data_IF_976335343550
#
_entry.id   IF_976335343550
#
_cell.length_a   1.000
_cell.length_b   1.000
_cell.length_c   1.000
_cell.angle_alpha   90.00
_cell.angle_beta   90.00
_cell.angle_gamma   90.00
#
_symmetry.space_group_name_H-M   'P 1'
#
loop_
_entity.id
_entity.type
_entity.pdbx_description
1 polymer ?
2 non-polymer ?
3 non-polymer ?
4 water ?
#
# COMPACT_ATOMS: atom_id res chain seq x y z
N UNK A 6 12.95 -19.14 -2.20
CA UNK A 6 14.20 -19.92 -1.88
C UNK A 6 15.37 -18.99 -1.50
N UNK A 7 16.12 -19.41 -0.49
CA UNK A 7 17.32 -18.66 -0.06
C UNK A 7 18.57 -19.52 -0.24
N UNK A 8 19.71 -18.86 -0.45
CA UNK A 8 20.96 -19.59 -0.56
C UNK A 8 21.46 -20.09 0.80
N UNK A 9 22.33 -21.07 0.78
CA UNK A 9 22.98 -21.57 1.99
C UNK A 9 24.47 -21.77 1.71
N UNK A 10 25.26 -20.77 2.08
CA UNK A 10 26.71 -20.76 1.88
C UNK A 10 27.39 -20.62 3.22
N UNK A 11 28.42 -21.40 3.46
CA UNK A 11 29.23 -21.28 4.68
C UNK A 11 30.55 -20.56 4.37
N UNK A 12 30.81 -19.51 5.13
CA UNK A 12 32.03 -18.75 4.95
C UNK A 12 33.27 -19.59 5.33
N UNK A 13 34.38 -19.38 4.62
CA UNK A 13 35.62 -20.00 5.13
C UNK A 13 36.15 -19.39 6.42
N UNK A 14 35.66 -18.22 6.81
CA UNK A 14 36.05 -17.57 8.05
C UNK A 14 34.81 -17.37 8.92
N UNK A 15 34.72 -18.09 10.05
CA UNK A 15 33.54 -17.98 10.89
C UNK A 15 33.30 -16.62 11.53
N UNK A 16 34.31 -15.77 11.52
CA UNK A 16 34.17 -14.39 11.98
C UNK A 16 33.41 -13.51 11.00
N UNK A 17 33.33 -13.95 9.74
CA UNK A 17 32.59 -13.27 8.67
C UNK A 17 31.57 -14.25 8.10
N UNK A 18 30.53 -14.60 8.87
CA UNK A 18 29.71 -15.75 8.48
C UNK A 18 28.50 -15.44 7.59
N UNK A 19 28.14 -14.15 7.44
CA UNK A 19 26.96 -13.78 6.65
C UNK A 19 27.29 -13.76 5.18
N UNK A 20 26.41 -14.34 4.37
CA UNK A 20 26.51 -14.27 2.92
C UNK A 20 25.74 -13.03 2.43
N UNK A 21 26.40 -12.18 1.65
CA UNK A 21 25.81 -11.04 1.04
C UNK A 21 25.82 -11.19 -0.46
N UNK A 22 24.72 -10.84 -1.12
CA UNK A 22 24.55 -11.18 -2.50
C UNK A 22 23.57 -10.25 -3.19
N UNK A 23 23.72 -10.11 -4.50
CA UNK A 23 22.78 -9.33 -5.31
C UNK A 23 21.73 -10.29 -5.87
N UNK A 24 20.48 -10.14 -5.42
CA UNK A 24 19.38 -11.01 -5.82
C UNK A 24 18.72 -10.54 -7.10
N UNK A 25 19.10 -9.41 -7.67
CA UNK A 25 18.50 -8.96 -8.95
C UNK A 25 19.00 -9.87 -10.08
N UNK A 26 18.05 -10.36 -10.89
CA UNK A 26 18.36 -11.29 -11.98
C UNK A 26 18.14 -10.70 -13.36
N UNK A 27 17.72 -9.44 -13.42
CA UNK A 27 17.26 -8.83 -14.67
C UNK A 27 18.36 -8.20 -15.52
N UNK A 28 17.95 -7.50 -16.57
CA UNK A 28 18.87 -7.04 -17.60
C UNK A 28 19.32 -5.58 -17.47
N UNK A 29 18.80 -4.85 -16.49
CA UNK A 29 19.06 -3.42 -16.39
C UNK A 29 20.13 -3.16 -15.34
N UNK A 30 21.29 -2.72 -15.82
CA UNK A 30 22.47 -2.54 -14.98
C UNK A 30 22.28 -1.50 -13.86
N UNK A 31 21.29 -0.63 -14.02
CA UNK A 31 20.99 0.37 -13.00
C UNK A 31 20.47 -0.23 -11.67
N UNK A 32 19.95 -1.45 -11.73
CA UNK A 32 19.31 -2.06 -10.59
C UNK A 32 20.19 -3.06 -9.86
N UNK A 33 20.04 -3.06 -8.54
CA UNK A 33 20.56 -4.07 -7.65
C UNK A 33 19.48 -4.37 -6.59
N UNK A 34 19.56 -5.53 -5.96
CA UNK A 34 18.65 -5.85 -4.87
C UNK A 34 19.42 -6.71 -3.88
N UNK A 35 20.15 -6.03 -3.01
CA UNK A 35 21.08 -6.71 -2.12
C UNK A 35 20.41 -7.32 -0.93
N UNK A 36 20.87 -8.52 -0.55
CA UNK A 36 20.40 -9.27 0.60
C UNK A 36 21.55 -9.83 1.39
N UNK A 37 21.31 -10.11 2.65
CA UNK A 37 22.21 -10.90 3.48
C UNK A 37 21.44 -12.04 4.14
N UNK A 38 22.13 -13.16 4.34
CA UNK A 38 21.57 -14.24 5.14
C UNK A 38 22.67 -15.03 5.84
N UNK A 39 22.30 -15.93 6.73
CA UNK A 39 23.24 -16.62 7.59
C UNK A 39 22.96 -18.11 7.49
N UNK A 40 23.85 -18.83 6.79
CA UNK A 40 23.79 -20.27 6.62
C UNK A 40 22.37 -20.76 6.35
N UNK A 41 21.78 -20.16 5.33
CA UNK A 41 20.48 -20.62 4.86
C UNK A 41 19.25 -20.10 5.57
N UNK A 42 19.44 -19.12 6.44
CA UNK A 42 18.37 -18.47 7.19
C UNK A 42 17.54 -17.59 6.29
N UNK A 43 16.45 -17.07 6.87
CA UNK A 43 15.72 -16.03 6.21
C UNK A 43 16.66 -14.86 5.89
N UNK A 44 16.37 -14.21 4.77
CA UNK A 44 17.21 -13.16 4.25
C UNK A 44 16.68 -11.79 4.61
N UNK A 45 17.59 -10.82 4.60
CA UNK A 45 17.31 -9.46 4.97
C UNK A 45 17.73 -8.52 3.87
N UNK A 46 16.95 -7.46 3.65
CA UNK A 46 17.27 -6.44 2.66
C UNK A 46 18.49 -5.61 3.13
N UNK A 47 19.37 -5.28 2.18
CA UNK A 47 20.53 -4.44 2.43
C UNK A 47 20.73 -3.43 1.32
N UNK A 48 21.63 -2.47 1.63
CA UNK A 48 22.06 -1.42 0.74
C UNK A 48 23.59 -1.34 0.71
N UNK A 49 24.09 -0.82 -0.39
CA UNK A 49 25.54 -0.54 -0.48
C UNK A 49 25.88 0.67 0.41
N UNK A 50 26.87 0.51 1.29
CA UNK A 50 27.29 1.62 2.14
C UNK A 50 28.56 2.31 1.63
N UNK A 51 29.11 1.86 0.51
CA UNK A 51 30.37 2.39 -0.03
C UNK A 51 30.26 2.54 -1.55
N UNK A 52 29.87 3.72 -2.01
CA UNK A 52 29.69 4.03 -3.41
C UNK A 52 30.88 3.65 -4.27
N UNK A 53 32.09 3.74 -3.73
CA UNK A 53 33.29 3.50 -4.56
C UNK A 53 33.82 2.08 -4.53
N UNK A 54 33.10 1.16 -3.89
CA UNK A 54 33.51 -0.24 -3.85
C UNK A 54 32.56 -1.12 -4.66
N UNK A 55 32.98 -2.35 -4.93
CA UNK A 55 32.17 -3.25 -5.76
C UNK A 55 30.90 -3.75 -5.03
N UNK A 56 29.79 -3.79 -5.78
CA UNK A 56 28.59 -4.43 -5.26
C UNK A 56 28.81 -5.91 -5.06
N UNK A 57 28.14 -6.50 -4.09
CA UNK A 57 28.15 -7.96 -3.99
C UNK A 57 27.79 -8.62 -5.33
N UNK A 58 28.43 -9.76 -5.59
CA UNK A 58 28.14 -10.58 -6.76
C UNK A 58 26.71 -11.13 -6.74
N UNK A 59 26.18 -11.47 -7.92
CA UNK A 59 24.88 -12.14 -7.98
C UNK A 59 24.87 -13.41 -7.16
N UNK A 60 23.73 -13.77 -6.62
CA UNK A 60 23.57 -15.00 -5.89
C UNK A 60 24.07 -16.19 -6.70
N UNK A 61 24.78 -17.09 -6.02
CA UNK A 61 25.21 -18.38 -6.61
C UNK A 61 26.39 -18.21 -7.58
N UNK A 62 27.00 -17.04 -7.61
CA UNK A 62 28.24 -16.80 -8.37
C UNK A 62 29.34 -17.74 -7.89
N UNK A 63 30.39 -17.85 -8.72
CA UNK A 63 31.58 -18.63 -8.33
C UNK A 63 32.47 -17.92 -7.31
N UNK A 64 32.25 -16.62 -7.16
CA UNK A 64 32.86 -15.76 -6.17
C UNK A 64 31.74 -15.35 -5.21
N UNK A 65 31.96 -15.57 -3.92
CA UNK A 65 30.95 -15.25 -2.89
C UNK A 65 31.49 -14.26 -1.86
N UNK A 66 30.62 -13.35 -1.47
CA UNK A 66 30.92 -12.28 -0.55
C UNK A 66 30.41 -12.61 0.85
N UNK A 67 31.33 -12.59 1.83
CA UNK A 67 31.00 -12.84 3.21
C UNK A 67 31.25 -11.60 4.07
N UNK A 68 30.54 -11.54 5.19
CA UNK A 68 30.43 -10.35 5.99
C UNK A 68 30.34 -10.67 7.47
N UNK A 69 30.87 -9.70 8.26
CA UNK A 69 30.69 -9.67 9.70
C UNK A 69 29.61 -8.65 10.07
N UNK A 70 28.68 -9.06 10.93
CA UNK A 70 27.57 -8.16 11.32
C UNK A 70 27.95 -7.34 12.56
N UNK A 71 27.74 -6.03 12.45
CA UNK A 71 28.09 -5.02 13.50
C UNK A 71 26.83 -4.20 13.78
N UNK A 72 26.63 -3.81 15.03
CA UNK A 72 25.48 -2.94 15.32
C UNK A 72 25.73 -1.54 14.73
N UNK A 73 24.73 -0.98 14.08
CA UNK A 73 24.82 0.36 13.60
C UNK A 73 24.84 1.37 14.74
N UNK A 74 25.59 2.44 14.54
CA UNK A 74 25.69 3.58 15.47
C UNK A 74 26.32 4.71 14.71
N UNK A 75 26.33 5.92 15.28
CA UNK A 75 27.00 7.00 14.59
C UNK A 75 28.49 6.73 14.39
N UNK A 76 29.13 6.13 15.40
CA UNK A 76 30.54 5.74 15.29
C UNK A 76 30.80 4.76 14.15
N UNK A 77 29.96 3.71 14.09
CA UNK A 77 30.12 2.70 13.05
C UNK A 77 29.83 3.31 11.68
N UNK A 78 28.78 4.12 11.60
CA UNK A 78 28.47 4.73 10.33
C UNK A 78 29.63 5.59 9.83
N UNK A 79 30.28 6.32 10.74
CA UNK A 79 31.47 7.08 10.36
C UNK A 79 32.62 6.16 9.91
N UNK A 80 32.91 5.14 10.73
CA UNK A 80 34.10 4.31 10.53
C UNK A 80 34.05 3.47 9.26
N UNK A 81 32.86 2.99 8.90
CA UNK A 81 32.70 2.10 7.75
C UNK A 81 32.35 2.79 6.45
N UNK A 82 32.10 4.11 6.51
CA UNK A 82 31.87 4.96 5.36
C UNK A 82 33.19 5.57 4.84
N UNK A 83 33.22 5.90 3.55
CA UNK A 83 34.41 6.49 2.94
C UNK A 83 34.47 8.01 3.07
N UNK A 84 33.34 8.69 2.99
CA UNK A 84 33.29 10.14 3.02
C UNK A 84 31.95 10.60 3.57
N UNK A 85 31.71 10.30 4.86
CA UNK A 85 30.39 10.54 5.41
C UNK A 85 30.09 12.02 5.52
N UNK A 86 28.82 12.38 5.41
CA UNK A 86 28.37 13.75 5.49
C UNK A 86 28.09 14.07 6.94
N UNK A 87 29.08 14.67 7.60
CA UNK A 87 29.01 15.00 8.99
C UNK A 87 29.10 16.51 9.18
N UNK A 88 28.12 17.07 9.87
CA UNK A 88 28.12 18.50 10.21
C UNK A 88 28.64 18.70 11.62
N UNK A 89 29.65 19.56 11.72
CA UNK A 89 30.20 19.99 13.01
C UNK A 89 30.57 18.76 13.86
N UNK A 90 31.13 17.73 13.19
CA UNK A 90 31.65 16.55 13.90
C UNK A 90 30.59 15.80 14.74
N UNK A 91 29.30 15.93 14.37
CA UNK A 91 28.24 15.40 15.19
C UNK A 91 27.83 14.01 14.67
N UNK A 92 28.35 12.96 15.32
CA UNK A 92 28.05 11.61 14.89
C UNK A 92 26.66 11.16 15.34
N UNK A 93 26.09 11.77 16.38
CA UNK A 93 24.72 11.47 16.75
C UNK A 93 23.73 11.89 15.66
N UNK A 94 24.01 13.03 15.03
CA UNK A 94 23.18 13.54 13.93
C UNK A 94 23.36 12.62 12.73
N UNK A 95 24.59 12.16 12.46
CA UNK A 95 24.78 11.21 11.38
C UNK A 95 23.93 9.95 11.55
N UNK A 96 23.92 9.43 12.75
CA UNK A 96 23.09 8.27 13.09
C UNK A 96 21.61 8.55 12.84
N UNK A 97 21.12 9.66 13.38
CA UNK A 97 19.70 10.04 13.21
C UNK A 97 19.37 10.16 11.72
N UNK A 98 20.25 10.79 10.96
CA UNK A 98 20.01 11.00 9.55
C UNK A 98 19.85 9.69 8.80
N UNK A 99 20.78 8.76 9.02
CA UNK A 99 20.74 7.50 8.31
C UNK A 99 19.53 6.66 8.76
N UNK A 100 19.27 6.61 10.07
CA UNK A 100 18.11 5.84 10.52
C UNK A 100 16.80 6.34 9.90
N UNK A 101 16.65 7.67 9.82
CA UNK A 101 15.44 8.23 9.28
C UNK A 101 15.32 8.01 7.78
N UNK A 102 16.44 8.03 7.04
CA UNK A 102 16.39 7.67 5.64
C UNK A 102 15.86 6.24 5.44
N UNK A 103 16.43 5.30 6.18
CA UNK A 103 16.04 3.90 5.99
C UNK A 103 14.58 3.70 6.41
N UNK A 104 14.16 4.28 7.53
CA UNK A 104 12.81 4.07 8.01
C UNK A 104 11.77 4.60 7.00
N UNK A 105 12.14 5.63 6.26
CA UNK A 105 11.28 6.25 5.28
C UNK A 105 11.38 5.69 3.86
N UNK A 106 12.44 4.92 3.61
CA UNK A 106 12.72 4.34 2.30
C UNK A 106 12.22 2.91 2.21
N UNK A 107 12.76 2.18 1.23
CA UNK A 107 12.32 0.79 0.98
C UNK A 107 12.98 -0.11 2.01
N UNK A 108 12.26 -0.98 2.74
CA UNK A 108 10.84 -1.34 2.56
C UNK A 108 9.91 -0.71 3.62
N UNK A 109 10.43 -0.14 4.70
CA UNK A 109 9.54 0.34 5.75
C UNK A 109 8.60 1.45 5.32
N UNK A 110 9.07 2.38 4.51
CA UNK A 110 8.17 3.36 3.88
C UNK A 110 7.24 3.98 4.90
N UNK A 111 7.78 4.43 6.03
CA UNK A 111 6.91 4.70 7.19
C UNK A 111 5.98 5.90 7.00
N UNK A 112 6.34 6.82 6.11
CA UNK A 112 5.54 8.01 5.87
C UNK A 112 5.00 8.10 4.44
N UNK A 113 5.09 6.97 3.72
CA UNK A 113 4.52 6.89 2.39
C UNK A 113 5.33 7.49 1.29
N UNK A 114 6.59 7.86 1.58
CA UNK A 114 7.38 8.48 0.51
C UNK A 114 7.54 7.58 -0.72
N UNK A 115 7.58 6.26 -0.46
CA UNK A 115 7.77 5.21 -1.49
C UNK A 115 6.48 4.80 -2.20
N UNK A 116 5.32 5.33 -1.78
CA UNK A 116 4.04 4.82 -2.30
C UNK A 116 4.01 4.87 -3.81
N UNK A 117 3.66 3.74 -4.41
CA UNK A 117 3.51 3.65 -5.87
C UNK A 117 4.77 3.44 -6.65
N UNK A 118 5.93 3.50 -5.98
CA UNK A 118 7.21 3.27 -6.64
C UNK A 118 7.49 1.77 -6.67
N UNK A 119 7.78 1.26 -7.88
CA UNK A 119 8.07 -0.14 -8.02
C UNK A 119 9.29 -0.50 -7.17
N UNK A 120 9.34 -1.72 -6.65
CA UNK A 120 10.36 -2.10 -5.68
C UNK A 120 11.79 -1.75 -6.14
N UNK A 121 12.17 -2.10 -7.36
CA UNK A 121 13.57 -1.87 -7.76
C UNK A 121 13.85 -0.37 -7.86
N UNK A 122 12.87 0.41 -8.27
CA UNK A 122 13.03 1.87 -8.28
C UNK A 122 13.08 2.46 -6.85
N UNK A 123 12.34 1.86 -5.93
CA UNK A 123 12.31 2.33 -4.55
C UNK A 123 13.67 2.04 -3.90
N UNK A 124 14.21 0.86 -4.16
CA UNK A 124 15.57 0.53 -3.70
C UNK A 124 16.56 1.55 -4.29
N UNK A 125 16.44 1.85 -5.56
CA UNK A 125 17.35 2.78 -6.21
C UNK A 125 17.30 4.16 -5.58
N UNK A 126 16.09 4.66 -5.31
CA UNK A 126 15.95 5.94 -4.62
C UNK A 126 16.58 5.91 -3.24
N UNK A 127 16.28 4.89 -2.47
CA UNK A 127 16.79 4.80 -1.12
C UNK A 127 18.31 4.71 -1.13
N UNK A 128 18.83 3.94 -2.07
CA UNK A 128 20.29 3.77 -2.21
C UNK A 128 20.95 5.12 -2.47
N UNK A 129 20.35 5.96 -3.30
CA UNK A 129 20.91 7.27 -3.55
C UNK A 129 20.86 8.15 -2.30
N UNK A 130 19.79 8.07 -1.50
CA UNK A 130 19.73 8.83 -0.28
C UNK A 130 20.79 8.36 0.70
N UNK A 131 21.06 7.07 0.74
CA UNK A 131 22.12 6.57 1.63
C UNK A 131 23.49 7.13 1.21
N UNK A 132 23.77 7.12 -0.08
CA UNK A 132 25.05 7.63 -0.57
C UNK A 132 25.21 9.13 -0.34
N UNK A 133 24.11 9.87 -0.29
CA UNK A 133 24.19 11.29 0.11
C UNK A 133 24.86 11.40 1.48
N UNK A 134 24.60 10.46 2.37
CA UNK A 134 25.18 10.49 3.70
C UNK A 134 26.48 9.70 3.84
N UNK A 135 26.63 8.56 3.18
CA UNK A 135 27.82 7.73 3.35
C UNK A 135 29.03 8.25 2.58
N UNK A 136 28.78 8.85 1.41
CA UNK A 136 29.80 9.27 0.48
C UNK A 136 29.73 10.74 0.11
N UNK A 137 28.83 11.47 0.81
CA UNK A 137 28.65 12.88 0.51
C UNK A 137 28.37 13.09 -0.98
N UNK A 138 27.56 12.19 -1.56
CA UNK A 138 27.17 12.37 -2.95
C UNK A 138 26.34 13.65 -3.06
N UNK A 139 26.65 14.53 -4.00
CA UNK A 139 26.00 15.87 -3.97
C UNK A 139 24.48 16.01 -4.16
N UNK A 140 23.99 15.25 -5.09
CA UNK A 140 22.54 15.30 -5.46
C UNK A 140 21.97 16.74 -5.70
N UNK A 141 22.66 17.53 -6.50
CA UNK A 141 22.25 18.92 -6.72
C UNK A 141 21.35 19.13 -7.94
N UNK A 142 21.00 18.04 -8.64
CA UNK A 142 20.24 18.09 -9.89
C UNK A 142 19.10 17.05 -9.85
N UNK A 143 18.38 16.94 -8.73
CA UNK A 143 17.41 15.85 -8.58
C UNK A 143 16.31 15.92 -9.66
N UNK A 144 15.92 17.13 -10.06
CA UNK A 144 14.85 17.27 -11.06
C UNK A 144 15.18 16.69 -12.41
N UNK A 145 16.46 16.48 -12.68
CA UNK A 145 16.89 15.86 -13.94
C UNK A 145 17.32 14.40 -13.78
N UNK A 146 17.28 13.86 -12.58
CA UNK A 146 17.75 12.49 -12.39
C UNK A 146 16.87 11.52 -13.13
N UNK A 147 17.53 10.53 -13.75
CA UNK A 147 16.87 9.47 -14.53
C UNK A 147 16.14 9.99 -15.79
N UNK A 148 16.42 11.21 -16.21
CA UNK A 148 15.83 11.71 -17.43
C UNK A 148 16.26 10.87 -18.65
N UNK A 149 17.50 10.36 -18.65
CA UNK A 149 17.93 9.51 -19.75
C UNK A 149 17.00 8.29 -19.87
N UNK A 150 16.71 7.66 -18.74
CA UNK A 150 15.75 6.56 -18.70
C UNK A 150 14.35 6.92 -19.22
N UNK A 151 13.86 8.09 -18.86
CA UNK A 151 12.55 8.53 -19.34
C UNK A 151 12.56 8.67 -20.85
N UNK A 152 13.56 9.34 -21.38
CA UNK A 152 13.65 9.59 -22.82
C UNK A 152 13.73 8.29 -23.63
N UNK A 153 14.41 7.32 -23.05
CA UNK A 153 14.59 6.02 -23.71
C UNK A 153 13.51 4.98 -23.43
N UNK A 154 12.46 5.40 -22.74
CA UNK A 154 11.31 4.57 -22.49
C UNK A 154 11.54 3.46 -21.48
N UNK A 155 12.57 3.63 -20.65
CA UNK A 155 12.95 2.60 -19.69
C UNK A 155 12.28 2.72 -18.34
N UNK A 156 12.03 3.96 -17.92
CA UNK A 156 11.23 4.25 -16.75
C UNK A 156 10.20 5.26 -17.20
N UNK A 157 8.97 5.05 -16.78
CA UNK A 157 7.90 5.95 -17.17
C UNK A 157 8.13 7.30 -16.49
N UNK A 158 7.61 8.31 -17.18
CA UNK A 158 7.56 9.63 -16.63
C UNK A 158 6.91 9.59 -15.26
N UNK A 159 5.81 8.83 -15.12
CA UNK A 159 5.12 8.76 -13.85
C UNK A 159 6.00 8.18 -12.74
N UNK A 160 6.72 7.08 -13.00
CA UNK A 160 7.58 6.48 -11.96
C UNK A 160 8.70 7.50 -11.60
N UNK A 161 9.31 8.13 -12.62
CA UNK A 161 10.45 8.99 -12.35
C UNK A 161 10.01 10.22 -11.55
N UNK A 162 8.83 10.77 -11.81
CA UNK A 162 8.35 11.89 -11.02
C UNK A 162 8.23 11.48 -9.54
N UNK A 163 7.66 10.30 -9.28
CA UNK A 163 7.55 9.82 -7.90
C UNK A 163 8.94 9.68 -7.27
N UNK A 164 9.87 9.10 -8.04
CA UNK A 164 11.23 8.85 -7.51
C UNK A 164 11.96 10.13 -7.11
N UNK A 165 11.87 11.14 -7.97
CA UNK A 165 12.53 12.41 -7.68
C UNK A 165 11.95 13.06 -6.44
N UNK A 166 10.61 13.06 -6.30
CA UNK A 166 10.02 13.67 -5.15
C UNK A 166 10.37 12.94 -3.87
N UNK A 167 10.41 11.62 -3.93
CA UNK A 167 10.78 10.81 -2.77
C UNK A 167 12.21 11.12 -2.34
N UNK A 168 13.11 11.16 -3.32
CA UNK A 168 14.52 11.41 -3.00
C UNK A 168 14.70 12.76 -2.27
N UNK A 169 14.01 13.79 -2.76
CA UNK A 169 14.09 15.09 -2.12
C UNK A 169 13.65 15.03 -0.66
N UNK A 170 12.57 14.30 -0.38
CA UNK A 170 12.09 14.18 1.00
C UNK A 170 13.09 13.44 1.87
N UNK A 171 13.71 12.40 1.33
CA UNK A 171 14.65 11.59 2.08
C UNK A 171 15.91 12.34 2.49
N UNK A 172 16.36 13.28 1.67
CA UNK A 172 17.62 13.98 1.95
C UNK A 172 17.41 15.34 2.62
N UNK A 173 16.17 15.70 2.94
CA UNK A 173 15.92 16.95 3.63
C UNK A 173 16.49 16.85 5.05
N UNK A 174 17.23 17.91 5.49
CA UNK A 174 17.82 17.84 6.83
C UNK A 174 16.81 17.83 7.97
N UNK A 175 15.57 18.24 7.69
CA UNK A 175 14.52 18.27 8.70
C UNK A 175 13.59 17.07 8.66
N UNK A 176 13.97 16.00 7.96
CA UNK A 176 13.12 14.83 7.80
C UNK A 176 12.58 14.35 9.15
N UNK A 177 13.46 14.16 10.13
CA UNK A 177 13.01 13.62 11.43
C UNK A 177 11.97 14.51 12.10
N UNK A 178 12.15 15.83 11.98
CA UNK A 178 11.30 16.79 12.65
C UNK A 178 9.91 16.85 12.03
N UNK A 179 9.84 16.77 10.70
CA UNK A 179 8.58 16.95 10.01
C UNK A 179 7.80 15.66 9.69
N UNK A 180 8.45 14.51 9.69
CA UNK A 180 7.76 13.27 9.40
C UNK A 180 6.79 12.99 10.54
N UNK A 181 5.55 12.62 10.20
CA UNK A 181 4.60 12.33 11.25
C UNK A 181 4.90 11.06 12.02
N UNK A 182 5.27 10.01 11.30
CA UNK A 182 5.56 8.71 11.92
C UNK A 182 7.08 8.66 12.21
N UNK A 183 7.41 8.62 13.50
CA UNK A 183 8.78 8.67 13.97
C UNK A 183 9.37 7.28 14.12
N UNK A 184 10.70 7.19 14.08
CA UNK A 184 11.33 5.89 14.31
C UNK A 184 10.92 5.35 15.69
N UNK A 185 10.72 4.01 15.76
CA UNK A 185 10.28 3.42 17.03
C UNK A 185 11.36 3.44 18.08
N UNK A 186 10.93 3.37 19.34
CA UNK A 186 11.84 3.22 20.44
C UNK A 186 12.69 1.99 20.18
N UNK A 187 13.99 2.13 20.31
CA UNK A 187 14.93 1.00 20.16
C UNK A 187 15.28 0.65 18.72
N UNK A 188 14.81 1.44 17.77
CA UNK A 188 15.11 1.22 16.35
C UNK A 188 16.63 1.08 16.16
N UNK A 189 17.03 0.05 15.41
CA UNK A 189 18.45 -0.24 15.23
C UNK A 189 18.65 -0.86 13.85
N UNK A 190 19.76 -0.49 13.22
CA UNK A 190 20.20 -1.10 11.97
C UNK A 190 21.56 -1.75 12.20
N UNK A 191 22.08 -2.37 11.13
CA UNK A 191 23.34 -3.12 11.19
C UNK A 191 24.21 -2.75 10.01
N UNK A 192 25.52 -2.75 10.28
CA UNK A 192 26.53 -2.66 9.25
C UNK A 192 27.09 -4.09 9.05
N UNK A 193 27.30 -4.40 7.78
CA UNK A 193 27.94 -5.66 7.38
C UNK A 193 29.33 -5.29 6.80
N UNK A 194 30.36 -5.74 7.53
CA UNK A 194 31.75 -5.45 7.19
C UNK A 194 32.25 -6.56 6.25
N UNK A 195 32.61 -6.16 5.03
CA UNK A 195 33.04 -7.11 4.02
C UNK A 195 34.35 -7.81 4.38
N UNK A 196 34.39 -9.13 4.20
CA UNK A 196 35.61 -9.92 4.38
C UNK A 196 36.63 -9.58 3.30
N UNK A 197 36.17 -9.19 2.10
CA UNK A 197 37.00 -8.77 0.98
C UNK A 197 36.82 -7.25 0.82
N UNK A 198 37.87 -6.48 1.17
CA UNK A 198 37.75 -5.04 1.30
C UNK A 198 37.73 -4.30 -0.03
N UNK A 199 37.72 -5.02 -1.15
CA UNK A 199 37.39 -4.40 -2.44
C UNK A 199 35.86 -4.28 -2.65
N UNK A 200 35.08 -5.02 -1.85
CA UNK A 200 33.62 -5.03 -1.97
C UNK A 200 33.01 -4.13 -0.89
N UNK A 201 31.84 -3.60 -1.19
CA UNK A 201 31.17 -2.72 -0.27
C UNK A 201 30.91 -3.33 1.08
N UNK A 202 31.03 -2.52 2.12
CA UNK A 202 30.31 -2.76 3.35
C UNK A 202 28.81 -2.46 3.06
N UNK A 203 27.94 -3.15 3.80
CA UNK A 203 26.48 -3.02 3.58
C UNK A 203 25.80 -2.44 4.81
N UNK A 204 24.64 -1.84 4.56
CA UNK A 204 23.77 -1.31 5.60
C UNK A 204 22.42 -2.05 5.48
N UNK A 205 21.92 -2.56 6.61
CA UNK A 205 20.62 -3.23 6.57
C UNK A 205 19.47 -2.23 6.46
N UNK A 206 18.34 -2.73 5.98
CA UNK A 206 17.11 -1.94 5.82
C UNK A 206 16.14 -2.15 6.99
N UNK A 207 16.55 -2.94 7.97
CA UNK A 207 15.84 -3.20 9.22
C UNK A 207 16.84 -3.84 10.18
N UNK A 208 16.48 -3.99 11.44
CA UNK A 208 17.33 -4.67 12.38
C UNK A 208 17.52 -6.12 11.95
N UNK A 209 18.78 -6.55 11.96
CA UNK A 209 19.14 -7.94 11.65
C UNK A 209 19.69 -8.54 12.95
N UNK A 210 18.93 -9.44 13.57
CA UNK A 210 19.41 -10.01 14.80
C UNK A 210 20.45 -11.08 14.53
N UNK B 6 -1.83 -10.53 -4.11
CA UNK B 6 -0.86 -9.42 -3.86
C UNK B 6 -1.58 -8.11 -3.49
N UNK B 7 -1.71 -7.84 -2.20
CA UNK B 7 -2.37 -6.62 -1.75
C UNK B 7 -1.36 -5.47 -1.73
N UNK B 8 -1.87 -4.25 -2.00
CA UNK B 8 -0.97 -3.13 -1.95
C UNK B 8 -0.52 -2.82 -0.52
N UNK B 9 0.62 -2.13 -0.42
CA UNK B 9 1.14 -1.73 0.88
C UNK B 9 1.54 -0.28 0.80
N UNK B 10 0.60 0.62 1.10
CA UNK B 10 0.79 2.05 1.06
C UNK B 10 0.66 2.59 2.50
N UNK B 11 1.43 3.64 2.78
CA UNK B 11 1.34 4.39 4.07
C UNK B 11 0.90 5.81 3.82
N UNK B 12 -0.05 6.28 4.64
CA UNK B 12 -0.44 7.66 4.52
C UNK B 12 0.57 8.60 5.25
N UNK B 13 0.99 9.70 4.65
CA UNK B 13 1.78 10.71 5.43
C UNK B 13 0.96 11.45 6.45
N UNK B 14 -0.39 11.37 6.34
CA UNK B 14 -1.31 11.92 7.35
C UNK B 14 -1.83 10.74 8.15
N UNK B 15 -1.31 10.54 9.39
CA UNK B 15 -1.67 9.34 10.15
C UNK B 15 -3.11 9.29 10.57
N UNK B 16 -3.84 10.41 10.45
CA UNK B 16 -5.28 10.42 10.78
C UNK B 16 -6.09 9.67 9.73
N UNK B 17 -5.50 9.40 8.55
CA UNK B 17 -6.21 8.69 7.47
C UNK B 17 -5.31 7.54 7.00
N UNK B 18 -5.19 6.49 7.83
CA UNK B 18 -4.15 5.49 7.51
C UNK B 18 -4.61 4.39 6.57
N UNK B 19 -5.89 4.23 6.32
CA UNK B 19 -6.39 3.19 5.42
C UNK B 19 -6.29 3.60 3.98
N UNK B 20 -5.83 2.66 3.15
CA UNK B 20 -5.76 2.88 1.70
C UNK B 20 -7.03 2.29 1.09
N UNK B 21 -7.74 3.07 0.25
CA UNK B 21 -8.92 2.58 -0.45
C UNK B 21 -8.65 2.65 -1.94
N UNK B 22 -9.07 1.60 -2.67
CA UNK B 22 -8.72 1.46 -4.06
C UNK B 22 -9.72 0.57 -4.77
N UNK B 23 -9.73 0.70 -6.09
CA UNK B 23 -10.59 -0.13 -6.95
C UNK B 23 -9.75 -1.29 -7.48
N UNK B 24 -10.12 -2.51 -7.09
CA UNK B 24 -9.42 -3.71 -7.55
C UNK B 24 -9.89 -4.20 -8.94
N UNK B 25 -10.97 -3.64 -9.48
CA UNK B 25 -11.44 -4.03 -10.80
C UNK B 25 -10.54 -3.39 -11.83
N UNK B 26 -10.10 -4.18 -12.81
CA UNK B 26 -9.14 -3.70 -13.79
C UNK B 26 -9.62 -3.81 -15.24
N UNK B 27 -10.93 -4.07 -15.39
CA UNK B 27 -11.35 -4.23 -16.80
C UNK B 27 -11.99 -2.94 -17.32
N UNK B 28 -12.79 -3.06 -18.38
CA UNK B 28 -13.22 -1.86 -19.12
C UNK B 28 -14.72 -1.55 -19.09
N UNK B 29 -15.50 -2.32 -18.32
CA UNK B 29 -16.94 -2.08 -18.19
C UNK B 29 -17.14 -1.04 -17.10
N UNK B 30 -17.64 0.14 -17.47
CA UNK B 30 -17.71 1.29 -16.57
C UNK B 30 -18.64 1.10 -15.39
N UNK B 31 -19.60 0.16 -15.51
CA UNK B 31 -20.53 -0.12 -14.42
C UNK B 31 -19.87 -0.91 -13.30
N UNK B 32 -18.74 -1.56 -13.62
CA UNK B 32 -18.10 -2.44 -12.64
C UNK B 32 -17.05 -1.74 -11.79
N UNK B 33 -17.11 -2.07 -10.52
CA UNK B 33 -16.10 -1.67 -9.53
C UNK B 33 -15.96 -2.80 -8.52
N UNK B 34 -14.82 -2.83 -7.84
CA UNK B 34 -14.64 -3.79 -6.77
C UNK B 34 -13.74 -3.16 -5.73
N UNK B 35 -14.34 -2.34 -4.90
CA UNK B 35 -13.57 -1.48 -3.98
C UNK B 35 -13.10 -2.26 -2.77
N UNK B 36 -11.87 -1.95 -2.32
CA UNK B 36 -11.27 -2.56 -1.17
C UNK B 36 -10.62 -1.47 -0.30
N UNK B 37 -10.48 -1.80 0.98
CA UNK B 37 -9.63 -1.03 1.88
C UNK B 37 -8.65 -1.96 2.58
N UNK B 38 -7.45 -1.43 2.85
CA UNK B 38 -6.50 -2.15 3.68
C UNK B 38 -5.61 -1.18 4.46
N UNK B 39 -4.85 -1.74 5.39
CA UNK B 39 -4.06 -0.94 6.33
C UNK B 39 -2.59 -1.40 6.25
N UNK B 40 -1.76 -0.58 5.63
CA UNK B 40 -0.31 -0.86 5.51
C UNK B 40 -0.02 -2.31 5.15
N UNK B 41 -0.68 -2.75 4.09
CA UNK B 41 -0.41 -4.06 3.53
C UNK B 41 -1.13 -5.23 4.18
N UNK B 42 -2.07 -4.94 5.09
CA UNK B 42 -2.92 -5.94 5.75
C UNK B 42 -3.84 -6.63 4.76
N UNK B 43 -4.56 -7.63 5.27
CA UNK B 43 -5.71 -8.20 4.57
C UNK B 43 -6.63 -7.09 4.06
N UNK B 44 -7.17 -7.28 2.87
CA UNK B 44 -8.09 -6.33 2.33
C UNK B 44 -9.52 -6.69 2.68
N UNK B 45 -10.34 -5.66 2.78
CA UNK B 45 -11.74 -5.78 3.12
C UNK B 45 -12.56 -5.16 1.99
N UNK B 46 -13.66 -5.86 1.68
CA UNK B 46 -14.59 -5.39 0.67
C UNK B 46 -15.28 -4.11 1.13
N UNK B 47 -15.44 -3.17 0.20
CA UNK B 47 -16.13 -1.90 0.47
C UNK B 47 -17.08 -1.55 -0.65
N UNK B 48 -17.97 -0.61 -0.34
CA UNK B 48 -18.93 -0.03 -1.26
C UNK B 48 -18.82 1.49 -1.21
N UNK B 49 -19.16 2.11 -2.32
CA UNK B 49 -19.31 3.55 -2.38
C UNK B 49 -20.48 4.04 -1.53
N UNK B 50 -20.27 4.98 -0.61
CA UNK B 50 -21.34 5.50 0.23
C UNK B 50 -21.85 6.84 -0.26
N UNK B 51 -21.31 7.38 -1.35
CA UNK B 51 -21.67 8.71 -1.86
C UNK B 51 -21.75 8.66 -3.37
N UNK B 52 -22.97 8.46 -3.88
CA UNK B 52 -23.23 8.35 -5.30
C UNK B 52 -22.65 9.50 -6.15
N UNK B 53 -22.65 10.71 -5.58
CA UNK B 53 -22.22 11.91 -6.35
C UNK B 53 -20.72 12.22 -6.31
N UNK B 54 -19.93 11.37 -5.64
CA UNK B 54 -18.48 11.61 -5.49
C UNK B 54 -17.68 10.57 -6.28
N UNK B 55 -16.41 10.87 -6.48
CA UNK B 55 -15.57 10.00 -7.27
C UNK B 55 -15.24 8.66 -6.59
N UNK B 56 -15.31 7.58 -7.37
CA UNK B 56 -14.82 6.28 -6.89
C UNK B 56 -13.32 6.33 -6.66
N UNK B 57 -12.83 5.61 -5.63
CA UNK B 57 -11.41 5.39 -5.50
C UNK B 57 -10.81 4.91 -6.78
N UNK B 58 -9.62 5.39 -7.04
CA UNK B 58 -8.88 5.05 -8.20
C UNK B 58 -8.35 3.58 -8.12
N UNK B 59 -8.04 2.98 -9.26
CA UNK B 59 -7.31 1.69 -9.25
C UNK B 59 -5.90 1.85 -8.57
N UNK B 60 -5.34 0.76 -8.09
CA UNK B 60 -4.05 0.73 -7.35
C UNK B 60 -2.76 1.38 -8.08
N UNK B 61 -2.81 1.36 -9.42
CA UNK B 61 -1.70 1.97 -10.21
C UNK B 61 -1.75 3.52 -10.33
N UNK B 62 -2.74 4.17 -9.68
CA UNK B 62 -3.12 5.51 -10.05
C UNK B 62 -2.17 6.58 -9.55
N UNK B 63 -2.24 7.74 -10.16
CA UNK B 63 -1.48 8.90 -9.69
C UNK B 63 -2.08 9.53 -8.41
N UNK B 64 -3.33 9.22 -8.13
CA UNK B 64 -3.98 9.67 -6.88
C UNK B 64 -4.19 8.46 -5.99
N UNK B 65 -3.58 8.48 -4.80
CA UNK B 65 -3.80 7.46 -3.80
C UNK B 65 -4.78 7.96 -2.76
N UNK B 66 -5.90 7.26 -2.58
CA UNK B 66 -6.94 7.69 -1.67
C UNK B 66 -6.80 7.07 -0.30
N UNK B 67 -6.66 7.94 0.71
CA UNK B 67 -6.57 7.51 2.10
C UNK B 67 -7.85 7.88 2.85
N UNK B 68 -8.06 7.10 3.90
CA UNK B 68 -9.32 7.06 4.65
C UNK B 68 -9.13 6.88 6.15
N UNK B 69 -10.04 7.47 6.91
CA UNK B 69 -10.12 7.26 8.32
C UNK B 69 -11.27 6.30 8.64
N UNK B 70 -11.01 5.32 9.49
CA UNK B 70 -12.04 4.31 9.84
C UNK B 70 -12.87 4.79 11.04
N UNK B 71 -14.19 4.72 10.88
CA UNK B 71 -15.18 5.17 11.85
C UNK B 71 -16.16 4.00 12.10
N UNK B 72 -16.63 3.87 13.34
CA UNK B 72 -17.63 2.85 13.61
C UNK B 72 -18.94 3.23 12.90
N UNK B 73 -19.52 2.24 12.23
CA UNK B 73 -20.84 2.39 11.67
C UNK B 73 -21.89 2.57 12.78
N UNK B 74 -22.78 3.51 12.54
CA UNK B 74 -23.92 3.76 13.41
C UNK B 74 -24.93 4.53 12.60
N UNK B 75 -26.16 4.58 13.08
CA UNK B 75 -27.17 5.45 12.48
C UNK B 75 -26.65 6.87 12.34
N UNK B 76 -26.05 7.37 13.42
CA UNK B 76 -25.49 8.73 13.39
C UNK B 76 -24.41 8.91 12.34
N UNK B 77 -23.47 7.96 12.26
CA UNK B 77 -22.40 8.04 11.27
C UNK B 77 -22.96 7.92 9.85
N UNK B 78 -23.94 7.01 9.67
CA UNK B 78 -24.52 6.85 8.37
C UNK B 78 -25.19 8.14 7.90
N UNK B 79 -25.88 8.84 8.82
CA UNK B 79 -26.47 10.13 8.48
C UNK B 79 -25.39 11.16 8.13
N UNK B 80 -24.39 11.28 9.01
CA UNK B 80 -23.38 12.33 8.87
C UNK B 80 -22.56 12.22 7.59
N UNK B 81 -22.28 10.98 7.17
CA UNK B 81 -21.35 10.73 6.06
C UNK B 81 -22.05 10.41 4.74
N UNK B 82 -23.38 10.39 4.75
CA UNK B 82 -24.22 10.29 3.54
C UNK B 82 -24.64 11.68 3.07
N UNK B 83 -24.86 11.82 1.76
CA UNK B 83 -25.27 13.09 1.16
C UNK B 83 -26.78 13.35 1.23
N UNK B 84 -27.59 12.29 1.15
CA UNK B 84 -29.06 12.43 1.14
C UNK B 84 -29.71 11.15 1.63
N UNK B 85 -29.50 10.82 2.92
CA UNK B 85 -29.92 9.51 3.39
C UNK B 85 -31.44 9.40 3.43
N UNK B 86 -31.95 8.18 3.20
CA UNK B 86 -33.38 7.88 3.21
C UNK B 86 -33.77 7.59 4.66
N UNK B 87 -34.27 8.63 5.34
CA UNK B 87 -34.64 8.54 6.75
C UNK B 87 -36.12 8.93 6.87
N UNK B 88 -36.87 8.18 7.68
CA UNK B 88 -38.29 8.47 7.96
C UNK B 88 -38.44 8.90 9.41
N UNK B 89 -39.09 10.03 9.64
CA UNK B 89 -39.33 10.55 11.00
C UNK B 89 -38.05 10.74 11.82
N UNK B 90 -36.96 11.12 11.16
CA UNK B 90 -35.65 11.35 11.80
C UNK B 90 -35.12 10.13 12.58
N UNK B 91 -35.52 8.94 12.16
CA UNK B 91 -35.19 7.71 12.89
C UNK B 91 -33.87 7.08 12.44
N UNK B 92 -32.80 7.39 13.16
CA UNK B 92 -31.49 6.91 12.79
C UNK B 92 -31.25 5.45 13.14
N UNK B 93 -31.97 4.92 14.13
CA UNK B 93 -31.92 3.48 14.39
C UNK B 93 -32.47 2.69 13.19
N UNK B 94 -33.57 3.17 12.58
CA UNK B 94 -34.16 2.56 11.38
C UNK B 94 -33.16 2.63 10.23
N UNK B 95 -32.51 3.79 10.05
CA UNK B 95 -31.49 3.91 8.99
C UNK B 95 -30.34 2.91 9.13
N UNK B 96 -29.82 2.77 10.36
CA UNK B 96 -28.80 1.79 10.67
C UNK B 96 -29.28 0.38 10.34
N UNK B 97 -30.49 0.04 10.79
CA UNK B 97 -31.02 -1.30 10.55
C UNK B 97 -31.19 -1.57 9.05
N UNK B 98 -31.67 -0.57 8.32
CA UNK B 98 -31.88 -0.75 6.87
C UNK B 98 -30.56 -1.04 6.16
N UNK B 99 -29.52 -0.27 6.48
CA UNK B 99 -28.21 -0.46 5.83
C UNK B 99 -27.55 -1.78 6.22
N UNK B 100 -27.59 -2.13 7.50
CA UNK B 100 -27.06 -3.40 7.97
C UNK B 100 -27.74 -4.58 7.26
N UNK B 101 -29.07 -4.54 7.11
CA UNK B 101 -29.77 -5.65 6.45
C UNK B 101 -29.44 -5.77 4.97
N UNK B 102 -29.24 -4.64 4.29
CA UNK B 102 -28.81 -4.68 2.90
C UNK B 102 -27.48 -5.38 2.79
N UNK B 103 -26.51 -4.96 3.60
CA UNK B 103 -25.18 -5.55 3.51
C UNK B 103 -25.19 -7.04 3.91
N UNK B 104 -25.92 -7.39 4.94
CA UNK B 104 -25.96 -8.77 5.40
C UNK B 104 -26.52 -9.70 4.33
N UNK B 105 -27.44 -9.18 3.52
CA UNK B 105 -28.11 -9.97 2.49
C UNK B 105 -27.49 -9.87 1.12
N UNK B 106 -26.59 -8.90 0.94
CA UNK B 106 -25.94 -8.68 -0.35
C UNK B 106 -24.59 -9.32 -0.45
N UNK B 107 -23.79 -8.83 -1.41
CA UNK B 107 -22.46 -9.43 -1.60
C UNK B 107 -21.51 -8.94 -0.48
N UNK B 108 -20.73 -9.79 0.21
CA UNK B 108 -20.56 -11.24 -0.01
C UNK B 108 -21.30 -12.11 1.03
N UNK B 109 -21.83 -11.50 2.09
CA UNK B 109 -22.52 -12.21 3.17
C UNK B 109 -23.63 -13.13 2.66
N UNK B 110 -24.51 -12.57 1.81
CA UNK B 110 -25.56 -13.34 1.15
C UNK B 110 -26.29 -14.26 2.12
N UNK B 111 -26.72 -13.71 3.26
CA UNK B 111 -27.19 -14.53 4.39
C UNK B 111 -28.47 -15.31 4.15
N UNK B 112 -29.29 -14.85 3.22
CA UNK B 112 -30.53 -15.52 2.86
C UNK B 112 -30.59 -15.97 1.38
N UNK B 113 -29.42 -15.97 0.73
CA UNK B 113 -29.32 -16.54 -0.62
C UNK B 113 -29.80 -15.64 -1.74
N UNK B 114 -30.10 -14.37 -1.43
CA UNK B 114 -30.61 -13.47 -2.46
C UNK B 114 -29.66 -13.36 -3.65
N UNK B 115 -28.36 -13.46 -3.38
CA UNK B 115 -27.36 -13.29 -4.40
C UNK B 115 -26.96 -14.56 -5.13
N UNK B 116 -27.64 -15.68 -4.82
CA UNK B 116 -27.27 -16.96 -5.40
C UNK B 116 -27.23 -16.92 -6.93
N UNK B 117 -26.13 -17.46 -7.48
CA UNK B 117 -25.97 -17.53 -8.92
C UNK B 117 -25.51 -16.26 -9.61
N UNK B 118 -25.40 -15.14 -8.86
CA UNK B 118 -25.01 -13.87 -9.46
C UNK B 118 -23.49 -13.77 -9.41
N UNK B 119 -22.86 -13.53 -10.57
CA UNK B 119 -21.40 -13.38 -10.63
C UNK B 119 -20.95 -12.23 -9.72
N UNK B 120 -19.73 -12.32 -9.18
CA UNK B 120 -19.25 -11.37 -8.18
C UNK B 120 -19.47 -9.91 -8.57
N UNK B 121 -19.00 -9.52 -9.75
CA UNK B 121 -19.08 -8.10 -10.15
C UNK B 121 -20.52 -7.63 -10.32
N UNK B 122 -21.39 -8.50 -10.82
CA UNK B 122 -22.81 -8.22 -10.90
C UNK B 122 -23.45 -8.12 -9.52
N UNK B 123 -23.01 -8.94 -8.58
CA UNK B 123 -23.54 -8.96 -7.24
C UNK B 123 -23.13 -7.69 -6.46
N UNK B 124 -21.89 -7.27 -6.66
CA UNK B 124 -21.41 -5.99 -6.14
C UNK B 124 -22.26 -4.86 -6.70
N UNK B 125 -22.51 -4.87 -8.01
CA UNK B 125 -23.31 -3.83 -8.66
C UNK B 125 -24.72 -3.75 -8.07
N UNK B 126 -25.36 -4.89 -7.87
CA UNK B 126 -26.71 -4.95 -7.26
C UNK B 126 -26.63 -4.33 -5.86
N UNK B 127 -25.70 -4.82 -5.07
CA UNK B 127 -25.60 -4.40 -3.66
C UNK B 127 -25.31 -2.90 -3.55
N UNK B 128 -24.45 -2.44 -4.44
CA UNK B 128 -24.11 -1.02 -4.54
C UNK B 128 -25.34 -0.14 -4.80
N UNK B 129 -26.20 -0.59 -5.70
CA UNK B 129 -27.44 0.13 -5.99
C UNK B 129 -28.38 0.15 -4.79
N UNK B 130 -28.44 -0.95 -4.05
CA UNK B 130 -29.27 -1.00 -2.83
C UNK B 130 -28.73 -0.04 -1.76
N UNK B 131 -27.40 0.03 -1.63
CA UNK B 131 -26.82 1.00 -0.70
C UNK B 131 -27.20 2.42 -1.08
N UNK B 132 -27.08 2.76 -2.35
CA UNK B 132 -27.42 4.10 -2.81
C UNK B 132 -28.88 4.47 -2.63
N UNK B 133 -29.78 3.48 -2.69
CA UNK B 133 -31.18 3.69 -2.33
C UNK B 133 -31.29 4.31 -0.93
N UNK B 134 -30.42 3.87 0.00
CA UNK B 134 -30.43 4.41 1.37
C UNK B 134 -29.49 5.58 1.62
N UNK B 135 -28.33 5.63 0.99
CA UNK B 135 -27.35 6.72 1.26
C UNK B 135 -27.69 8.03 0.53
N UNK B 136 -28.27 7.89 -0.66
CA UNK B 136 -28.50 8.99 -1.54
C UNK B 136 -29.96 9.09 -1.96
N UNK B 137 -30.83 8.26 -1.36
CA UNK B 137 -32.26 8.27 -1.72
C UNK B 137 -32.43 8.08 -3.23
N UNK B 138 -31.61 7.21 -3.81
CA UNK B 138 -31.76 6.92 -5.24
C UNK B 138 -33.12 6.26 -5.44
N UNK B 139 -33.90 6.76 -6.39
CA UNK B 139 -35.28 6.25 -6.49
C UNK B 139 -35.49 4.78 -6.92
N UNK B 140 -34.71 4.28 -7.85
CA UNK B 140 -34.95 2.88 -8.33
C UNK B 140 -36.46 2.51 -8.60
N UNK B 141 -37.14 3.30 -9.42
CA UNK B 141 -38.59 3.15 -9.62
C UNK B 141 -39.03 2.17 -10.72
N UNK B 142 -38.08 1.65 -11.50
CA UNK B 142 -38.37 0.66 -12.54
C UNK B 142 -37.24 -0.36 -12.58
N UNK B 143 -37.16 -1.12 -11.50
CA UNK B 143 -36.12 -2.16 -11.38
C UNK B 143 -36.23 -3.21 -12.52
N UNK B 144 -37.46 -3.46 -12.95
CA UNK B 144 -37.73 -4.46 -14.00
C UNK B 144 -37.04 -4.19 -15.33
N UNK B 145 -36.70 -2.93 -15.58
CA UNK B 145 -36.05 -2.55 -16.81
C UNK B 145 -34.59 -2.15 -16.59
N UNK B 146 -34.08 -2.32 -15.37
CA UNK B 146 -32.69 -1.92 -15.12
C UNK B 146 -31.71 -2.77 -15.92
N UNK B 147 -30.69 -2.09 -16.44
CA UNK B 147 -29.62 -2.70 -17.22
C UNK B 147 -30.07 -3.25 -18.58
N UNK B 148 -31.24 -2.84 -19.08
CA UNK B 148 -31.72 -3.29 -20.39
C UNK B 148 -30.73 -2.90 -21.49
N UNK B 149 -30.14 -1.71 -21.41
CA UNK B 149 -29.14 -1.31 -22.39
C UNK B 149 -27.88 -2.21 -22.34
N UNK B 150 -27.46 -2.54 -21.12
CA UNK B 150 -26.30 -3.41 -20.91
C UNK B 150 -26.52 -4.78 -21.52
N UNK B 151 -27.76 -5.27 -21.46
CA UNK B 151 -28.10 -6.56 -22.06
C UNK B 151 -28.04 -6.47 -23.57
N UNK B 152 -28.65 -5.42 -24.13
CA UNK B 152 -28.59 -5.19 -25.58
C UNK B 152 -27.16 -5.08 -26.10
N UNK B 153 -26.28 -4.46 -25.30
CA UNK B 153 -24.87 -4.29 -25.67
C UNK B 153 -24.02 -5.55 -25.48
N UNK B 154 -24.57 -6.59 -24.85
CA UNK B 154 -23.83 -7.79 -24.56
C UNK B 154 -22.87 -7.65 -23.39
N UNK B 155 -23.06 -6.62 -22.56
CA UNK B 155 -22.14 -6.34 -21.45
C UNK B 155 -22.55 -7.05 -20.16
N UNK B 156 -23.84 -7.36 -20.03
CA UNK B 156 -24.36 -8.20 -18.96
C UNK B 156 -25.33 -9.18 -19.66
N UNK B 157 -25.31 -10.43 -19.25
CA UNK B 157 -26.18 -11.42 -19.89
C UNK B 157 -27.62 -11.31 -19.44
N UNK B 158 -28.52 -11.81 -20.29
CA UNK B 158 -29.96 -11.77 -19.96
C UNK B 158 -30.24 -12.59 -18.72
N UNK B 159 -29.60 -13.76 -18.59
CA UNK B 159 -29.85 -14.60 -17.41
C UNK B 159 -29.35 -13.87 -16.14
N UNK B 160 -28.17 -13.29 -16.21
CA UNK B 160 -27.67 -12.54 -15.05
C UNK B 160 -28.56 -11.36 -14.68
N UNK B 161 -28.98 -10.59 -15.68
CA UNK B 161 -29.79 -9.41 -15.41
C UNK B 161 -31.11 -9.79 -14.76
N UNK B 162 -31.68 -10.92 -15.18
CA UNK B 162 -32.92 -11.39 -14.56
C UNK B 162 -32.70 -11.68 -13.07
N UNK B 163 -31.60 -12.38 -12.74
CA UNK B 163 -31.27 -12.64 -11.33
C UNK B 163 -31.01 -11.34 -10.54
N UNK B 164 -30.29 -10.41 -11.17
CA UNK B 164 -29.89 -9.14 -10.55
C UNK B 164 -31.11 -8.30 -10.18
N UNK B 165 -32.07 -8.24 -11.09
CA UNK B 165 -33.26 -7.43 -10.84
C UNK B 165 -34.05 -7.99 -9.65
N UNK B 166 -34.23 -9.32 -9.63
CA UNK B 166 -34.91 -10.01 -8.51
C UNK B 166 -34.19 -9.73 -7.17
N UNK B 167 -32.88 -9.87 -7.18
CA UNK B 167 -32.11 -9.62 -5.96
C UNK B 167 -32.23 -8.16 -5.47
N UNK B 168 -32.16 -7.22 -6.40
CA UNK B 168 -32.24 -5.82 -6.01
C UNK B 168 -33.57 -5.51 -5.34
N UNK B 169 -34.65 -6.03 -5.90
CA UNK B 169 -35.96 -5.85 -5.29
C UNK B 169 -36.00 -6.35 -3.86
N UNK B 170 -35.42 -7.52 -3.61
CA UNK B 170 -35.39 -8.11 -2.28
C UNK B 170 -34.59 -7.24 -1.32
N UNK B 171 -33.49 -6.68 -1.80
CA UNK B 171 -32.63 -5.84 -0.96
C UNK B 171 -33.26 -4.50 -0.56
N UNK B 172 -34.03 -3.87 -1.45
CA UNK B 172 -34.65 -2.58 -1.12
C UNK B 172 -36.08 -2.68 -0.58
N UNK B 173 -36.57 -3.90 -0.39
CA UNK B 173 -37.89 -4.20 0.20
C UNK B 173 -37.93 -3.49 1.56
N UNK B 174 -38.93 -2.63 1.81
CA UNK B 174 -38.98 -2.01 3.14
C UNK B 174 -39.21 -2.97 4.32
N UNK B 175 -39.72 -4.17 4.04
CA UNK B 175 -39.95 -5.19 5.07
C UNK B 175 -38.89 -6.27 5.11
N UNK B 176 -37.71 -5.98 4.54
CA UNK B 176 -36.62 -6.95 4.51
C UNK B 176 -36.32 -7.55 5.89
N UNK B 177 -36.12 -6.69 6.89
CA UNK B 177 -35.70 -7.15 8.24
C UNK B 177 -36.73 -8.13 8.82
N UNK B 178 -38.01 -7.84 8.57
CA UNK B 178 -39.12 -8.61 9.14
C UNK B 178 -39.29 -9.96 8.48
N UNK B 179 -39.09 -10.01 7.16
CA UNK B 179 -39.40 -11.19 6.36
C UNK B 179 -38.19 -12.09 6.07
N UNK B 180 -36.98 -11.59 6.31
CA UNK B 180 -35.76 -12.39 6.13
C UNK B 180 -35.74 -13.52 7.16
N UNK B 181 -35.46 -14.73 6.70
CA UNK B 181 -35.39 -15.88 7.60
C UNK B 181 -34.21 -15.76 8.58
N UNK B 182 -33.02 -15.49 8.05
CA UNK B 182 -31.83 -15.30 8.87
C UNK B 182 -31.65 -13.82 9.19
N UNK B 183 -31.70 -13.50 10.48
CA UNK B 183 -31.64 -12.13 10.97
C UNK B 183 -30.19 -11.72 11.19
N UNK B 184 -29.91 -10.42 11.16
CA UNK B 184 -28.54 -9.97 11.46
C UNK B 184 -28.16 -10.45 12.86
N UNK B 185 -26.89 -10.87 13.02
CA UNK B 185 -26.44 -11.39 14.30
C UNK B 185 -26.47 -10.34 15.39
N UNK B 186 -26.58 -10.79 16.63
CA UNK B 186 -26.47 -9.89 17.75
C UNK B 186 -25.10 -9.21 17.68
N UNK B 187 -25.10 -7.89 17.74
CA UNK B 187 -23.86 -7.12 17.73
C UNK B 187 -23.24 -6.90 16.35
N UNK B 188 -23.95 -7.27 15.30
CA UNK B 188 -23.51 -7.06 13.92
C UNK B 188 -23.16 -5.60 13.70
N UNK B 189 -22.01 -5.37 13.09
CA UNK B 189 -21.57 -4.00 12.88
C UNK B 189 -20.68 -3.88 11.66
N UNK B 190 -20.67 -2.67 11.11
CA UNK B 190 -19.88 -2.29 9.94
C UNK B 190 -19.12 -0.99 10.23
N UNK B 191 -18.43 -0.49 9.21
CA UNK B 191 -17.60 0.69 9.35
C UNK B 191 -17.79 1.64 8.18
N UNK B 192 -17.65 2.93 8.51
CA UNK B 192 -17.55 3.98 7.50
C UNK B 192 -16.07 4.35 7.37
N UNK B 193 -15.64 4.57 6.13
CA UNK B 193 -14.32 5.09 5.82
C UNK B 193 -14.48 6.50 5.26
N UNK B 194 -13.98 7.48 6.04
CA UNK B 194 -14.12 8.87 5.68
C UNK B 194 -12.93 9.26 4.81
N UNK B 195 -13.21 9.75 3.62
CA UNK B 195 -12.21 10.13 2.66
C UNK B 195 -11.44 11.36 3.07
N UNK B 196 -10.12 11.29 2.95
CA UNK B 196 -9.24 12.44 3.20
C UNK B 196 -9.46 13.53 2.16
N UNK B 197 -9.74 13.15 0.94
CA UNK B 197 -10.11 14.10 -0.11
C UNK B 197 -11.61 14.01 -0.34
N UNK B 198 -12.39 15.05 0.02
CA UNK B 198 -13.88 14.90 -0.02
C UNK B 198 -14.43 15.01 -1.45
N UNK B 199 -13.56 15.14 -2.47
CA UNK B 199 -14.00 14.89 -3.88
C UNK B 199 -14.31 13.39 -4.10
N UNK B 200 -13.69 12.53 -3.30
CA UNK B 200 -13.87 11.07 -3.40
C UNK B 200 -14.83 10.56 -2.36
N UNK B 201 -15.50 9.46 -2.70
CA UNK B 201 -16.52 8.90 -1.85
C UNK B 201 -16.02 8.48 -0.51
N UNK B 202 -16.82 8.68 0.53
CA UNK B 202 -16.74 7.88 1.73
C UNK B 202 -17.14 6.46 1.35
N UNK B 203 -16.65 5.51 2.10
CA UNK B 203 -16.91 4.07 1.82
C UNK B 203 -17.60 3.40 3.00
N UNK B 204 -18.34 2.34 2.68
CA UNK B 204 -18.98 1.51 3.67
C UNK B 204 -18.40 0.11 3.54
N UNK B 205 -17.99 -0.50 4.65
CA UNK B 205 -17.48 -1.87 4.60
C UNK B 205 -18.62 -2.88 4.46
N UNK B 206 -18.26 -4.07 3.92
CA UNK B 206 -19.20 -5.18 3.75
C UNK B 206 -19.14 -6.20 4.88
N UNK B 207 -18.27 -5.94 5.85
CA UNK B 207 -18.17 -6.69 7.10
C UNK B 207 -17.48 -5.79 8.13
N UNK B 208 -17.51 -6.18 9.41
CA UNK B 208 -16.77 -5.46 10.42
C UNK B 208 -15.26 -5.43 10.11
N UNK B 209 -14.66 -4.24 10.20
CA UNK B 209 -13.22 -4.08 10.01
C UNK B 209 -12.62 -3.69 11.36
N UNK B 210 -11.87 -4.61 12.00
CA UNK B 210 -11.35 -4.26 13.33
C UNK B 210 -10.18 -3.30 13.28
#
# INVERSE_FOLDING_TARGET
>A
GPDEKTVPNFKSPDPDYPWYGYDSYRGIFARYHNLKVNLKGSKEYQAYCFNLTKYFPRPTYSTTNNFYKKIDGSGSAFKSYAANPRVLDENLDKLEKNILNVIYNGYKSNANGFMNGIEDLNAILVTQNAIWYYSDSAPLNDVNKMWEREVRNGEISESQVTLMREALKKLIDPNLEATAANKIPSGYRLNIFKSENEDYQNLLSAEYVP
>B
GPDEKTVPNFKSPDPDYPWYGYDSYRGIFARYHNLKVNLKGSKEYQAYCFNLTKYFPRPTYSTTNNFYKKIDGSGSAFKSYAANPRVLDENLDKLEKNILNVIYNGYKSNANGFMNGIEDLNAILVTQNAIWYYSDSAPLNDVNKMWEREVRNGEISESQVTLMREALKKLIDPNLEATAANKIPSGYRLNIFKSENEDYQNLLSAEYVP
#
